data_IF_048460892166
#
_entry.id   IF_048460892166
#
_cell.length_a   1.000
_cell.length_b   1.000
_cell.length_c   1.000
_cell.angle_alpha   90.00
_cell.angle_beta   90.00
_cell.angle_gamma   90.00
#
_symmetry.space_group_name_H-M   'P 1'
#
loop_
_entity.id
_entity.type
_entity.pdbx_description
1 polymer ?
#
# COMPACT_ATOMS: atom_id res chain seq x y z
N UNK A 1 -15.00 29.57 4.97
CA UNK A 1 -14.66 28.15 5.32
C UNK A 1 -13.98 27.73 4.24
N UNK A 2 -12.61 26.81 4.72
CA UNK A 2 -11.19 26.35 4.16
C UNK A 2 -11.91 25.02 4.24
N UNK A 3 -11.68 24.00 2.61
CA UNK A 3 -11.79 22.89 2.87
C UNK A 3 -10.89 22.27 2.70
N UNK A 4 -10.63 21.30 3.70
CA UNK A 4 -9.26 20.49 3.71
C UNK A 4 -9.31 19.74 2.54
N UNK A 5 -8.11 20.35 1.73
CA UNK A 5 -7.56 19.18 0.51
C UNK A 5 -7.05 17.66 0.78
N UNK A 6 -7.48 16.91 0.86
CA UNK A 6 -6.63 15.48 1.06
C UNK A 6 -5.56 15.72 -0.17
N UNK A 7 -4.53 15.02 0.13
CA UNK A 7 -3.50 14.25 -1.22
C UNK A 7 -4.21 13.08 -1.99
N UNK A 8 -4.15 13.44 -3.05
CA UNK A 8 -4.34 12.58 -4.18
C UNK A 8 -3.30 11.57 -4.63
N UNK A 9 -3.47 10.03 -4.41
CA UNK A 9 -2.39 9.50 -4.64
C UNK A 9 -2.33 9.00 -6.08
N UNK A 10 -3.19 9.33 -6.98
CA UNK A 10 -3.11 9.13 -8.56
C UNK A 10 -1.81 9.04 -9.36
N UNK A 11 -1.64 8.17 -10.13
CA UNK A 11 -0.41 8.49 -10.39
C UNK A 11 -0.11 7.27 -10.78
N UNK A 12 1.47 7.29 -11.70
CA UNK A 12 2.06 6.18 -11.82
C UNK A 12 3.47 6.15 -10.78
N UNK A 13 3.63 5.10 -10.12
CA UNK A 13 5.09 4.68 -9.24
C UNK A 13 5.74 3.96 -9.70
N UNK A 14 6.90 4.39 -9.45
CA UNK A 14 8.06 3.07 -9.65
C UNK A 14 9.02 3.01 -8.21
N UNK A 15 9.31 1.75 -8.37
CA UNK A 15 9.91 1.24 -7.33
C UNK A 15 11.04 1.87 -6.71
N UNK A 16 12.19 2.55 -5.57
CA UNK A 16 12.88 2.53 -5.38
C UNK A 16 13.35 1.87 -3.80
N UNK A 17 13.95 0.70 -5.02
CA UNK A 17 14.56 -0.24 -3.76
C UNK A 17 15.14 -0.30 -3.14
N UNK A 18 15.99 0.86 -3.19
CA UNK A 18 17.34 0.88 -2.10
C UNK A 18 16.62 1.92 -1.27
N UNK A 19 15.76 2.41 -1.66
CA UNK A 19 14.72 3.38 0.06
C UNK A 19 14.17 2.38 0.76
N UNK A 20 14.31 1.35 0.74
CA UNK A 20 12.89 0.58 1.04
C UNK A 20 13.72 -0.26 1.73
N UNK A 21 12.83 -1.04 3.13
CA UNK A 21 13.28 -1.29 4.09
C UNK A 21 12.25 -2.42 4.09
N UNK A 22 12.73 -3.60 3.77
CA UNK A 22 12.03 -5.09 3.46
C UNK A 22 12.21 -5.93 4.67
N UNK A 23 11.27 -6.60 5.08
CA UNK A 23 11.47 -8.07 6.44
C UNK A 23 11.83 -9.35 5.01
N UNK A 24 12.41 -10.05 5.53
CA UNK A 24 13.35 -11.19 4.92
C UNK A 24 11.91 -12.09 4.41
N UNK A 25 11.98 -12.69 3.04
CA UNK A 25 10.71 -12.96 2.28
C UNK A 25 10.11 -12.15 1.45
N UNK A 26 10.29 -10.45 1.75
CA UNK A 26 9.83 -9.32 1.34
C UNK A 26 10.74 -9.03 -0.09
N UNK A 27 12.09 -9.74 0.30
CA UNK A 27 13.28 -8.65 0.13
C UNK A 27 13.60 -9.26 -1.70
N UNK A 28 12.76 -10.26 -2.11
CA UNK A 28 12.78 -10.89 -3.31
C UNK A 28 12.48 -10.61 -4.23
N UNK A 29 11.43 -9.04 -4.07
CA UNK A 29 10.65 -8.11 -5.08
C UNK A 29 12.56 -6.93 -5.66
N UNK A 30 12.36 -6.95 -7.03
CA UNK A 30 13.33 -6.45 -7.50
C UNK A 30 13.08 -5.34 -8.11
N UNK A 31 11.81 -5.05 -8.59
CA UNK A 31 11.09 -4.31 -9.30
C UNK A 31 9.52 -3.87 -9.53
N UNK A 32 9.22 -2.65 -9.03
CA UNK A 32 7.48 -2.48 -9.15
C UNK A 32 6.90 -1.55 -9.19
N UNK A 33 6.51 -1.14 -10.31
CA UNK A 33 5.59 -0.62 -10.70
C UNK A 33 3.85 -0.46 -10.06
N UNK A 34 3.34 0.69 -9.84
CA UNK A 34 2.15 1.15 -9.11
C UNK A 34 1.51 1.97 -10.16
N UNK A 35 0.07 1.56 -10.62
CA UNK A 35 -1.00 3.11 -10.82
C UNK A 35 -1.87 2.31 -10.01
N UNK A 36 -1.69 4.07 -9.50
CA UNK A 36 -2.97 4.55 -8.56
C UNK A 36 -3.79 5.13 -9.29
N UNK A 37 -5.22 4.46 -9.09
CA UNK A 37 -6.24 5.89 -9.63
C UNK A 37 -7.20 6.23 -8.33
N UNK A 38 -6.83 7.63 -7.42
CA UNK A 38 -7.81 7.85 -6.15
C UNK A 38 -8.64 8.47 -6.42
N UNK A 39 -9.78 8.58 -6.20
CA UNK A 39 -11.31 9.24 -6.52
C UNK A 39 -11.95 9.17 -5.64
N UNK A 40 -12.19 10.00 -4.37
CA UNK A 40 -13.12 9.81 -3.28
C UNK A 40 -14.46 9.42 -3.90
N UNK A 41 -14.80 8.65 -3.74
CA UNK A 41 -14.23 7.13 -1.73
C UNK A 41 -13.69 6.19 -2.52
N UNK A 42 -13.35 6.26 -3.76
CA UNK A 42 -12.91 4.80 -4.76
C UNK A 42 -11.08 5.02 -4.18
N UNK A 43 -10.53 3.67 -4.23
CA UNK A 43 -8.87 3.88 -3.83
C UNK A 43 -8.40 2.51 -4.85
N UNK A 44 -8.09 2.69 -6.10
CA UNK A 44 -7.62 1.46 -6.82
C UNK A 44 -6.11 1.56 -7.19
N UNK A 45 -5.72 0.14 -6.92
CA UNK A 45 -4.37 0.29 -7.51
C UNK A 45 -4.18 -0.68 -8.11
N UNK A 46 -3.41 -0.67 -8.85
CA UNK A 46 -2.79 -1.69 -9.76
C UNK A 46 -1.21 -1.63 -9.72
N UNK A 47 -0.40 -3.02 -9.65
CA UNK A 47 0.70 -3.18 -9.47
C UNK A 47 1.46 -4.26 -10.42
N UNK A 48 2.57 -4.21 -10.77
CA UNK A 48 3.09 -5.32 -11.29
C UNK A 48 4.95 -5.11 -10.53
N UNK A 49 5.04 -6.16 -10.36
CA UNK A 49 6.62 -6.75 -9.57
C UNK A 49 7.47 -7.48 -9.88
N UNK A 50 8.54 -7.85 -10.17
CA UNK A 50 9.43 -8.59 -10.65
C UNK A 50 10.46 -8.94 -9.63
N UNK A 51 10.12 -10.12 -9.22
CA UNK A 51 11.47 -10.94 -8.54
C UNK A 51 11.69 -12.10 -8.99
N UNK A 52 12.72 -12.71 -8.52
CA UNK A 52 13.80 -14.02 -8.95
C UNK A 52 12.34 -15.22 -9.23
N UNK A 53 11.70 -15.26 -8.99
CA UNK A 53 9.94 -16.01 -8.80
C UNK A 53 9.45 -15.74 -10.33
N UNK A 54 9.87 -14.46 -10.60
CA UNK A 54 8.91 -14.32 -11.76
C UNK A 54 7.80 -13.23 -11.36
N UNK A 55 7.14 -12.79 -12.69
CA UNK A 55 5.78 -11.47 -12.20
C UNK A 55 4.91 -11.38 -11.60
N UNK A 56 4.70 -10.82 -10.89
CA UNK A 56 3.40 -10.75 -10.11
C UNK A 56 2.48 -9.47 -10.01
N UNK A 57 1.28 -9.32 -10.45
CA UNK A 57 0.67 -8.94 -11.01
C UNK A 57 -0.50 -8.62 -10.04
N UNK A 58 -0.75 -7.17 -9.31
CA UNK A 58 -1.72 -7.38 -8.57
C UNK A 58 -2.73 -6.19 -8.52
N UNK A 59 -3.78 -6.35 -8.75
CA UNK A 59 -5.20 -5.20 -8.50
C UNK A 59 -6.31 -5.84 -7.12
N UNK A 60 -6.40 -4.27 -6.80
CA UNK A 60 -7.52 -4.52 -6.18
C UNK A 60 -8.29 -2.86 -5.85
N UNK A 61 -9.33 -2.80 -5.53
CA UNK A 61 -10.25 -1.53 -5.48
C UNK A 61 -10.88 -1.89 -4.32
N UNK A 62 -10.62 -0.64 -3.24
CA UNK A 62 -11.66 -0.21 -2.25
C UNK A 62 -12.45 1.25 -2.23
N UNK A 63 -13.72 1.12 -1.50
CA UNK A 63 -14.32 2.17 -1.34
C UNK A 63 -14.66 2.81 0.53
N UNK A 64 -14.31 3.77 0.77
CA UNK A 64 -14.93 4.15 2.14
C UNK A 64 -16.40 4.02 2.09
N UNK A 65 -17.15 3.80 1.61
CA UNK A 65 -18.97 3.56 1.77
C UNK A 65 -19.10 1.53 1.51
N UNK A 66 -18.00 0.99 1.30
CA UNK A 66 -18.21 -0.55 1.00
C UNK A 66 -18.03 -1.10 2.67
N UNK A 67 -18.76 -1.57 3.38
CA UNK A 67 -18.70 -2.23 4.43
C UNK A 67 -17.64 -3.18 5.01
N UNK A 68 -17.26 -2.75 5.72
CA UNK A 68 -15.68 -3.61 5.95
C UNK A 68 -14.10 -3.80 4.96
N UNK A 69 -14.13 -2.50 3.93
CA UNK A 69 -13.37 -1.86 3.32
C UNK A 69 -12.20 -1.71 4.17
N UNK A 70 -12.71 -1.20 5.58
CA UNK A 70 -11.27 -0.78 6.28
C UNK A 70 -10.35 0.49 5.60
N UNK A 71 -11.22 1.34 4.39
CA UNK A 71 -10.02 2.43 4.12
C UNK A 71 -10.96 3.60 4.68
N UNK A 72 -9.94 4.37 5.17
CA UNK A 72 -9.70 5.70 6.09
C UNK A 72 -8.57 6.59 5.59
N UNK A 73 -9.31 7.95 6.02
CA UNK A 73 -7.99 9.03 6.64
C UNK A 73 -7.21 8.77 7.84
N UNK A 74 -6.28 9.13 8.06
CA UNK A 74 -5.34 9.37 9.61
C UNK A 74 -4.71 10.25 9.40
N UNK A 75 -4.95 11.41 9.30
CA UNK A 75 -4.40 12.69 8.74
C UNK A 75 -4.18 12.87 7.32
N UNK A 76 -3.09 12.50 6.21
CA UNK A 76 -2.73 12.68 5.22
C UNK A 76 -2.61 11.80 4.76
N UNK A 77 -2.67 10.89 5.75
CA UNK A 77 -2.20 9.31 5.55
C UNK A 77 -3.43 8.31 4.71
N UNK A 78 -3.40 7.78 4.10
CA UNK A 78 -4.25 6.64 3.48
C UNK A 78 -4.36 5.24 4.16
N UNK A 79 -5.12 5.12 4.65
CA UNK A 79 -4.67 3.54 5.79
C UNK A 79 -5.69 2.89 5.35
N UNK A 80 -5.50 1.08 4.67
CA UNK A 80 -6.71 0.34 4.74
C UNK A 80 -5.75 -0.22 5.64
N UNK A 81 -7.24 -1.35 6.20
CA UNK A 81 -7.10 -2.35 7.16
C UNK A 81 -7.96 -3.91 6.69
N UNK A 82 -7.03 -4.77 7.27
CA UNK A 82 -8.24 -6.18 6.55
C UNK A 82 -7.98 -7.08 7.77
N UNK A 83 -9.00 -8.06 7.97
CA UNK A 83 -9.01 -8.80 8.70
C UNK A 83 -8.50 -10.59 7.95
N UNK A 84 -8.08 -11.40 8.43
CA UNK A 84 -8.07 -12.55 6.99
C UNK A 84 -8.46 -13.82 8.10
N UNK A 85 -9.07 -14.63 8.50
CA UNK A 85 -9.22 -15.42 9.68
C UNK A 85 -8.47 -16.93 8.97
N UNK A 86 -7.48 -17.30 9.16
CA UNK A 86 -6.96 -18.80 9.37
C UNK A 86 -7.21 -19.88 10.09
N UNK A 87 -6.51 -20.92 9.52
CA UNK A 87 -6.47 -22.29 10.98
C UNK A 87 -6.18 -21.77 12.12
N UNK A 88 -5.08 -20.84 12.33
CA UNK A 88 -4.39 -20.84 13.75
C UNK A 88 -5.11 -19.61 14.20
N UNK A 89 -5.95 -18.96 13.48
CA UNK A 89 -6.10 -17.37 14.01
C UNK A 89 -6.50 -16.43 13.24
N UNK A 90 -6.43 -15.37 13.68
CA UNK A 90 -6.86 -14.46 12.77
C UNK A 90 -5.62 -13.93 12.06
N UNK A 91 -5.28 -13.06 11.13
CA UNK A 91 -4.74 -12.50 10.41
C UNK A 91 -4.76 -11.06 10.09
N UNK A 92 -3.98 -10.19 10.67
CA UNK A 92 -4.14 -8.81 10.70
C UNK A 92 -3.25 -7.88 9.45
N UNK A 93 -3.77 -7.12 8.49
CA UNK A 93 -2.74 -6.30 7.22
C UNK A 93 -3.25 -5.50 7.28
N UNK A 94 -2.31 -4.57 7.63
CA UNK A 94 -2.60 -2.90 7.14
C UNK A 94 -1.22 -2.75 6.29
N UNK A 95 -1.93 -1.46 5.66
CA UNK A 95 -1.23 -0.15 4.86
C UNK A 95 -1.73 0.75 4.83
N UNK A 96 -0.32 1.34 5.05
CA UNK A 96 -0.20 3.04 5.01
C UNK A 96 0.38 3.68 4.37
N UNK A 97 -0.69 4.44 3.34
CA UNK A 97 0.04 5.62 1.97
C UNK A 97 0.16 6.55 2.47
N UNK A 98 1.31 7.52 2.01
CA UNK A 98 1.37 8.80 2.51
C UNK A 98 2.60 9.00 1.11
N UNK A 99 2.18 10.55 1.14
CA UNK A 99 2.79 11.41 0.12
C UNK A 99 4.34 12.01 0.71
N UNK A 100 5.39 12.11 0.09
CA UNK A 100 6.40 12.42 0.78
C UNK A 100 7.12 13.55 -0.27
N UNK A 101 8.02 14.65 0.24
CA UNK A 101 8.36 15.63 -1.23
C UNK A 101 7.99 15.76 -1.95
N UNK A 102 6.45 16.69 -1.30
CA UNK A 102 5.27 17.43 -2.31
C UNK A 102 4.79 16.67 -2.91
N UNK A 103 4.35 15.42 -2.95
CA UNK A 103 3.97 13.80 -3.40
C UNK A 103 4.73 14.00 -4.90
N UNK A 104 6.45 14.10 -4.62
CA UNK A 104 6.98 13.20 -5.79
C UNK A 104 7.57 11.95 -5.04
N UNK A 105 7.43 11.45 -4.03
CA UNK A 105 7.15 10.09 -3.58
C UNK A 105 6.38 9.59 -2.35
N UNK A 106 6.08 8.73 -2.86
CA UNK A 106 5.17 7.74 -2.07
C UNK A 106 5.87 6.46 -1.33
N UNK A 107 5.33 6.67 0.23
CA UNK A 107 5.72 5.78 0.86
C UNK A 107 4.41 4.89 2.00
N UNK A 108 4.45 3.65 1.19
CA UNK A 108 3.25 2.42 1.44
C UNK A 108 4.31 1.48 2.57
N UNK A 109 4.02 1.48 3.70
CA UNK A 109 3.97 0.74 4.61
C UNK A 109 3.09 -0.63 5.06
N UNK A 110 3.43 -1.31 4.84
CA UNK A 110 2.69 -2.70 5.36
C UNK A 110 2.84 -3.36 6.64
N UNK A 111 2.10 -3.57 7.33
CA UNK A 111 2.17 -4.17 9.04
C UNK A 111 1.48 -5.80 8.36
N UNK A 112 1.74 -6.90 9.15
CA UNK A 112 1.08 -7.95 9.14
C UNK A 112 1.24 -8.41 10.16
N UNK A 113 0.26 -8.90 11.19
CA UNK A 113 0.21 -9.88 12.10
C UNK A 113 -0.69 -10.73 12.41
N UNK A 114 -0.21 -11.64 13.12
CA UNK A 114 -0.99 -12.58 13.21
C UNK A 114 -0.08 -13.94 13.78
N UNK A 115 -0.79 -15.10 14.40
CA UNK A 115 -0.30 -16.77 15.03
C UNK A 115 1.16 -16.64 14.08
N UNK A 116 2.37 -16.96 14.64
CA UNK A 116 3.47 -17.04 14.36
C UNK A 116 4.15 -16.22 13.15
N UNK A 117 2.90 -14.99 12.78
CA UNK A 117 3.62 -14.34 11.65
C UNK A 117 3.83 -12.75 12.26
N UNK A 118 5.04 -12.26 11.83
CA UNK A 118 5.14 -10.84 12.07
C UNK A 118 6.16 -10.33 10.32
N UNK A 119 5.67 -9.29 9.43
CA UNK A 119 6.17 -8.34 8.92
C UNK A 119 5.85 -7.24 8.60
N UNK A 120 7.19 -6.23 8.69
CA UNK A 120 7.28 -4.36 8.72
C UNK A 120 7.67 -4.14 7.45
N UNK A 121 7.27 -4.14 6.59
CA UNK A 121 7.90 -3.64 5.00
C UNK A 121 7.46 -2.12 4.96
N UNK A 122 8.22 -1.44 4.20
CA UNK A 122 8.06 0.18 4.12
C UNK A 122 8.49 -0.15 2.80
N UNK A 123 7.95 0.56 1.76
CA UNK A 123 7.98 0.90 -0.05
C UNK A 123 8.27 2.07 -0.17
N UNK A 124 9.09 2.72 -1.13
CA UNK A 124 9.35 3.66 -1.12
C UNK A 124 9.33 3.74 -3.00
N UNK A 125 8.15 4.54 -3.63
CA UNK A 125 8.09 4.86 -4.68
C UNK A 125 8.55 5.82 -5.41
N UNK A 126 9.25 6.00 -6.20
CA UNK A 126 9.08 7.96 -7.08
C UNK A 126 8.22 7.75 -8.30
N UNK A 127 7.59 9.30 -8.29
CA UNK A 127 6.50 9.60 -8.83
C UNK A 127 7.21 9.41 -10.69
N UNK A 128 6.69 9.14 -11.49
CA UNK A 128 7.05 8.90 -13.08
C UNK A 128 6.86 10.08 -13.73
#
# INVERSE_FOLDING_TARGET
MISEKKPDFSGEWVLDRTACTLSPGADGVQTSEWRIEHREPTFRLKAIASSAAGPVNFDFELSTHQEGSGLRWDGDARVASFQVPTPDGELKISFRYELLDGGRRLRAVKILRGPGRQQDNTWIFDRR
#
